data_IF_697359202871
#
_entry.id   IF_697359202871
#
_cell.length_a   1.000
_cell.length_b   1.000
_cell.length_c   1.000
_cell.angle_alpha   90.00
_cell.angle_beta   90.00
_cell.angle_gamma   90.00
#
_symmetry.space_group_name_H-M   'P 1'
#
loop_
_entity.id
_entity.type
_entity.pdbx_description
1 polymer ?
#
# COMPACT_ATOMS: atom_id res chain seq x y z
N UNK A 1 -13.28 -73.78 -11.57
CA UNK A 1 -14.72 -74.35 -12.20
C UNK A 1 -14.89 -72.45 -13.26
N UNK A 2 -14.62 -72.00 -14.00
CA UNK A 2 -15.30 -71.08 -15.13
C UNK A 2 -16.53 -70.48 -15.46
N UNK A 3 -17.33 -69.57 -14.43
CA UNK A 3 -18.01 -68.26 -15.81
C UNK A 3 -18.06 -66.97 -15.55
N UNK A 4 -17.95 -67.22 -16.80
CA UNK A 4 -17.94 -65.75 -17.44
C UNK A 4 -19.42 -64.44 -17.31
N UNK A 5 -18.98 -63.72 -17.99
CA UNK A 5 -20.33 -62.43 -18.25
C UNK A 5 -20.71 -61.53 -17.17
N UNK A 6 -20.74 -60.02 -17.06
CA UNK A 6 -20.78 -58.92 -18.36
C UNK A 6 -20.57 -57.96 -17.90
N UNK A 7 -19.72 -57.46 -18.96
CA UNK A 7 -19.15 -55.67 -19.19
C UNK A 7 -20.35 -55.13 -19.21
N UNK A 8 -20.06 -53.88 -18.69
CA UNK A 8 -20.65 -52.90 -19.27
C UNK A 8 -20.10 -51.64 -18.64
N UNK A 9 -19.36 -50.73 -19.32
CA UNK A 9 -18.43 -49.77 -19.75
C UNK A 9 -19.67 -48.48 -19.64
N UNK A 10 -18.78 -47.77 -18.36
CA UNK A 10 -19.89 -46.17 -17.48
C UNK A 10 -18.86 -45.65 -18.31
N UNK A 11 -18.80 -44.70 -19.45
CA UNK A 11 -18.27 -43.68 -20.00
C UNK A 11 -18.55 -42.54 -18.97
N UNK A 12 -17.75 -42.29 -17.25
CA UNK A 12 -17.69 -41.17 -16.55
C UNK A 12 -16.87 -40.04 -17.98
N UNK A 13 -18.32 -38.90 -18.72
CA UNK A 13 -18.06 -37.77 -19.05
C UNK A 13 -17.40 -36.73 -17.78
N UNK A 14 -16.13 -36.98 -18.45
CA UNK A 14 -15.64 -35.52 -17.72
C UNK A 14 -16.16 -34.27 -18.02
N UNK A 15 -16.49 -33.91 -17.13
CA UNK A 15 -17.36 -32.74 -16.78
C UNK A 15 -16.09 -31.77 -16.83
N UNK A 16 -16.54 -31.64 -18.11
CA UNK A 16 -15.04 -30.44 -18.20
C UNK A 16 -16.03 -28.99 -17.85
N UNK A 17 -15.79 -28.56 -16.71
CA UNK A 17 -16.04 -27.13 -15.85
C UNK A 17 -15.45 -26.34 -16.69
N UNK A 18 -16.04 -25.58 -17.37
CA UNK A 18 -15.52 -24.51 -18.18
C UNK A 18 -14.61 -23.70 -17.47
N UNK A 19 -13.08 -23.61 -17.23
CA UNK A 19 -12.32 -22.82 -16.83
C UNK A 19 -13.30 -21.26 -16.92
N UNK A 20 -13.56 -20.75 -16.05
CA UNK A 20 -14.27 -18.83 -16.82
C UNK A 20 -13.19 -18.91 -17.37
N UNK A 21 -13.72 -17.81 -18.29
CA UNK A 21 -12.43 -17.22 -19.50
C UNK A 21 -11.70 -16.41 -18.54
N UNK A 22 -10.40 -16.03 -18.94
CA UNK A 22 -9.54 -15.80 -18.37
C UNK A 22 -9.71 -14.07 -18.35
N UNK A 23 -11.19 -13.56 -18.06
CA UNK A 23 -11.59 -11.90 -18.69
C UNK A 23 -10.23 -11.27 -17.53
N UNK A 24 -9.88 -10.15 -18.74
CA UNK A 24 -9.23 -9.16 -18.15
C UNK A 24 -7.64 -9.76 -17.80
N UNK A 25 -6.56 -9.60 -18.46
CA UNK A 25 -5.15 -9.44 -17.95
C UNK A 25 -5.40 -7.50 -17.90
N UNK A 26 -5.49 -7.49 -16.52
CA UNK A 26 -5.25 -6.38 -15.76
C UNK A 26 -3.74 -5.33 -16.11
N UNK A 27 -3.81 -5.03 -17.07
CA UNK A 27 -2.44 -4.48 -17.28
C UNK A 27 -2.35 -3.31 -16.34
N UNK A 28 -1.26 -3.42 -15.46
CA UNK A 28 -0.23 -3.03 -14.34
C UNK A 28 -0.11 -1.74 -15.41
N UNK A 29 -0.60 -0.38 -14.77
CA UNK A 29 0.23 0.91 -15.32
C UNK A 29 2.01 0.62 -14.88
N UNK A 30 2.46 1.11 -16.03
CA UNK A 30 3.93 1.32 -16.33
C UNK A 30 4.43 1.60 -14.59
N UNK A 31 5.58 0.74 -14.39
CA UNK A 31 6.65 1.20 -13.13
C UNK A 31 6.63 2.81 -13.10
N UNK A 32 6.15 3.31 -11.99
CA UNK A 32 6.35 4.92 -11.90
C UNK A 32 7.78 5.04 -11.60
N UNK A 33 9.00 6.14 -12.47
CA UNK A 33 10.01 6.11 -11.85
C UNK A 33 10.18 6.83 -10.63
N UNK A 34 9.76 7.66 -10.54
CA UNK A 34 9.36 9.14 -9.46
C UNK A 34 9.67 8.62 -8.26
N UNK A 35 9.40 7.12 -7.59
CA UNK A 35 9.64 7.02 -6.38
C UNK A 35 11.06 6.48 -5.88
N UNK A 36 11.32 5.55 -7.05
CA UNK A 36 12.61 5.11 -7.04
C UNK A 36 13.63 5.57 -6.36
N UNK A 37 13.94 7.30 -6.51
CA UNK A 37 15.22 8.14 -6.38
C UNK A 37 15.16 8.26 -5.15
N UNK A 38 13.75 8.80 -4.75
CA UNK A 38 13.58 9.24 -3.39
C UNK A 38 13.63 7.74 -1.97
N UNK A 39 13.31 6.39 -2.49
CA UNK A 39 13.64 6.03 -1.53
C UNK A 39 15.21 5.20 -1.92
N UNK A 40 15.91 5.58 -2.83
CA UNK A 40 17.04 5.46 -2.26
C UNK A 40 17.90 6.64 -1.46
N UNK A 41 17.44 7.59 -1.42
CA UNK A 41 17.98 8.78 -0.58
C UNK A 41 17.23 8.53 0.64
N UNK A 42 15.92 7.98 1.02
CA UNK A 42 15.55 7.47 2.50
C UNK A 42 16.52 6.41 2.57
N UNK A 43 17.20 5.33 1.84
CA UNK A 43 17.95 4.52 2.40
C UNK A 43 19.10 4.97 2.80
N UNK A 44 19.38 5.89 2.52
CA UNK A 44 21.06 6.87 2.86
C UNK A 44 20.73 7.35 4.08
N UNK A 45 19.07 8.10 4.88
CA UNK A 45 18.67 8.85 5.50
C UNK A 45 17.93 10.10 5.38
N UNK A 46 18.08 10.12 4.07
CA UNK A 46 18.02 11.34 3.91
C UNK A 46 16.34 11.82 3.62
N UNK A 47 15.65 12.55 3.63
CA UNK A 47 13.83 12.61 3.58
C UNK A 47 13.52 13.67 2.98
N UNK A 48 14.55 14.44 2.22
CA UNK A 48 14.27 15.88 1.31
C UNK A 48 13.46 15.28 0.10
N UNK A 49 14.29 14.04 -0.63
CA UNK A 49 13.56 14.10 -1.98
C UNK A 49 12.03 13.32 -1.91
N UNK A 50 11.81 12.41 -0.49
CA UNK A 50 10.41 11.92 -0.28
C UNK A 50 9.59 13.49 0.20
N UNK A 51 10.30 14.22 0.84
CA UNK A 51 8.89 15.10 1.21
C UNK A 51 8.95 15.82 -0.10
N UNK A 52 9.96 16.39 -1.14
CA UNK A 52 9.51 17.17 -2.43
C UNK A 52 8.44 16.09 -3.56
N UNK A 53 8.89 14.99 -3.49
CA UNK A 53 7.78 14.44 -4.27
C UNK A 53 5.95 14.15 -3.44
N UNK A 54 6.35 14.12 -2.08
CA UNK A 54 5.18 14.34 -2.03
C UNK A 54 4.28 15.69 -1.74
N UNK A 55 5.23 16.86 -2.02
CA UNK A 55 4.40 18.70 -2.22
C UNK A 55 4.11 18.08 -3.37
N UNK A 56 4.97 17.94 -4.74
CA UNK A 56 4.57 17.89 -5.64
C UNK A 56 3.16 17.28 -6.46
N UNK A 57 2.87 15.52 -5.58
CA UNK A 57 1.60 15.53 -5.73
C UNK A 57 0.61 16.45 -5.50
N UNK A 58 1.01 16.98 -3.92
CA UNK A 58 0.06 17.83 -3.83
C UNK A 58 -0.42 19.01 -4.64
N UNK A 59 0.61 19.51 -4.91
CA UNK A 59 0.38 20.73 -6.08
C UNK A 59 -0.04 20.83 -7.02
N UNK A 60 0.25 19.38 -7.63
CA UNK A 60 -0.31 18.81 -8.84
C UNK A 60 -1.86 18.21 -9.12
N UNK A 61 -2.08 18.08 -7.67
CA UNK A 61 -3.64 17.40 -7.62
C UNK A 61 -3.48 16.13 -7.47
N UNK A 62 -2.42 15.39 -7.72
CA UNK A 62 -2.64 13.33 -8.01
C UNK A 62 -2.30 13.00 -7.36
N UNK A 63 -3.69 12.90 -6.91
CA UNK A 63 -4.17 11.76 -5.23
C UNK A 63 -3.59 10.54 -5.13
N UNK A 64 -3.59 10.18 -6.79
CA UNK A 64 -3.46 8.44 -6.83
C UNK A 64 -2.02 8.52 -6.52
N UNK A 65 -1.15 9.00 -7.39
CA UNK A 65 0.36 9.54 -6.49
C UNK A 65 0.67 9.39 -5.21
N UNK A 66 -0.18 10.32 -4.80
CA UNK A 66 0.24 10.82 -3.83
C UNK A 66 0.04 9.58 -2.64
N UNK A 67 -1.41 8.86 -3.18
CA UNK A 67 -1.62 7.07 -2.01
C UNK A 67 -0.74 6.09 -2.21
N UNK A 68 -0.52 5.97 -3.42
CA UNK A 68 0.37 5.21 -3.92
C UNK A 68 2.01 5.38 -3.09
N UNK A 69 2.53 6.25 -3.55
CA UNK A 69 3.76 6.60 -2.80
C UNK A 69 3.72 6.74 -1.13
N UNK A 70 2.61 7.18 -0.94
CA UNK A 70 2.72 7.23 0.77
C UNK A 70 1.92 5.77 1.56
N UNK A 71 1.75 4.84 0.61
CA UNK A 71 1.90 3.52 0.80
C UNK A 71 3.02 3.07 0.47
N UNK A 72 4.06 3.50 -0.25
CA UNK A 72 5.08 2.40 -0.16
C UNK A 72 6.56 3.39 0.46
N UNK A 73 6.40 4.15 1.20
CA UNK A 73 7.23 4.82 1.86
C UNK A 73 7.03 4.23 3.52
N UNK A 74 5.41 4.10 3.27
CA UNK A 74 5.15 3.79 4.79
C UNK A 74 5.35 2.33 5.07
N UNK A 75 5.65 1.25 4.04
CA UNK A 75 6.36 0.22 3.82
C UNK A 75 7.86 0.18 4.20
N UNK A 76 8.69 1.16 3.93
CA UNK A 76 10.01 1.40 3.74
C UNK A 76 10.45 1.64 5.17
N UNK A 77 9.47 2.34 6.23
CA UNK A 77 9.41 3.19 7.22
C UNK A 77 9.17 2.26 8.25
N UNK A 78 8.25 0.99 7.89
CA UNK A 78 8.27 -0.29 8.80
C UNK A 78 9.31 -1.10 9.15
N UNK A 79 10.57 -0.95 7.93
CA UNK A 79 11.25 -1.95 7.93
C UNK A 79 13.06 -0.95 8.24
N UNK A 80 12.51 0.45 8.43
CA UNK A 80 13.35 1.29 8.59
C UNK A 80 12.50 2.57 9.84
N UNK A 81 12.29 2.31 10.90
CA UNK A 81 11.78 3.37 11.49
C UNK A 81 12.28 4.40 11.89
N UNK A 82 13.68 4.23 11.95
CA UNK A 82 14.16 5.37 12.37
C UNK A 82 14.96 6.61 11.40
N UNK A 83 14.32 6.78 10.31
CA UNK A 83 14.53 6.95 8.76
C UNK A 83 13.14 8.04 9.36
N UNK A 84 12.03 7.78 9.63
CA UNK A 84 10.53 8.61 9.88
C UNK A 84 11.07 9.04 11.16
N UNK A 85 11.40 8.85 12.22
CA UNK A 85 11.73 9.56 13.33
C UNK A 85 12.66 10.39 13.09
N UNK A 86 13.84 10.90 12.42
CA UNK A 86 14.67 11.75 11.94
C UNK A 86 13.96 12.83 11.21
N UNK A 87 13.41 12.31 10.64
CA UNK A 87 12.41 13.52 9.59
C UNK A 87 11.65 14.25 10.72
N UNK A 88 10.56 13.33 11.81
CA UNK A 88 9.52 13.80 12.64
C UNK A 88 10.37 15.16 13.37
N UNK A 89 11.76 14.63 14.05
CA UNK A 89 12.49 15.54 14.44
C UNK A 89 13.41 16.71 13.84
N UNK A 90 13.43 16.47 12.45
CA UNK A 90 14.36 17.53 11.71
C UNK A 90 13.39 18.44 10.94
N UNK A 91 12.08 18.35 10.64
CA UNK A 91 11.50 18.91 10.27
C UNK A 91 9.90 18.67 10.44
N UNK A 92 9.31 19.28 11.66
CA UNK A 92 8.06 18.82 12.05
C UNK A 92 7.25 19.68 11.44
N UNK A 93 7.71 20.68 10.79
CA UNK A 93 7.11 21.51 9.70
C UNK A 93 6.05 20.52 8.81
N UNK A 94 6.96 19.86 8.20
CA UNK A 94 6.73 18.95 6.67
C UNK A 94 5.23 17.97 7.31
N UNK A 95 4.73 18.47 6.27
CA UNK A 95 3.21 17.62 6.07
C UNK A 95 3.31 16.29 5.99
N UNK A 96 4.48 15.54 5.26
CA UNK A 96 4.33 14.43 4.62
C UNK A 96 5.09 13.48 5.53
N UNK A 97 5.69 13.86 6.62
CA UNK A 97 6.10 12.97 7.93
C UNK A 97 4.86 12.28 8.60
N UNK A 98 3.88 13.12 8.96
CA UNK A 98 2.74 12.74 9.86
C UNK A 98 1.90 12.06 8.75
N UNK A 99 1.79 12.39 7.26
CA UNK A 99 0.73 11.51 6.54
C UNK A 99 1.66 9.92 6.43
N UNK A 100 3.06 9.91 6.45
CA UNK A 100 3.96 8.39 6.11
C UNK A 100 3.65 7.84 7.58
N UNK A 101 3.62 8.64 8.47
CA UNK A 101 3.50 7.96 10.45
C UNK A 101 2.03 7.56 9.87
N UNK A 102 0.95 8.08 9.72
CA UNK A 102 -0.39 7.70 9.98
C UNK A 102 -0.55 6.43 8.77
N UNK A 103 -0.34 6.47 8.12
CA UNK A 103 -0.04 5.62 6.69
C UNK A 103 0.28 3.86 7.35
N UNK A 104 1.29 3.79 8.23
CA UNK A 104 2.30 2.98 8.27
C UNK A 104 1.58 2.52 9.56
N UNK A 105 1.05 3.54 10.90
CA UNK A 105 -0.11 3.05 12.23
C UNK A 105 -1.01 2.37 11.36
N UNK A 106 -1.78 2.81 10.49
CA UNK A 106 -2.68 2.35 9.72
C UNK A 106 -2.69 0.29 9.40
N UNK A 107 -1.16 0.70 8.85
CA UNK A 107 -0.79 -0.77 8.52
C UNK A 107 -0.54 -1.74 9.09
N UNK A 108 0.27 -1.48 10.67
CA UNK A 108 0.31 -2.18 11.49
C UNK A 108 -0.38 -2.78 12.27
N UNK A 109 -2.07 -1.81 12.32
CA UNK A 109 -3.14 -2.69 13.02
C UNK A 109 -4.03 -3.21 12.26
N UNK A 110 -4.14 -3.08 11.02
CA UNK A 110 -5.48 -3.25 9.73
C UNK A 110 -5.26 -5.15 10.27
N UNK A 111 -4.64 -5.95 10.34
CA UNK A 111 -4.82 -7.63 10.35
C UNK A 111 -4.57 -7.48 12.23
N UNK A 112 -4.85 -6.46 13.22
CA UNK A 112 -5.23 -6.73 14.54
C UNK A 112 -7.21 -7.11 14.55
N UNK A 113 -7.00 -8.05 15.79
CA UNK A 113 -8.70 -8.38 15.74
C UNK A 113 -9.32 -6.86 16.29
N UNK A 114 -7.98 -6.01 16.84
CA UNK A 114 -8.84 -4.92 18.06
C UNK A 114 -8.76 -3.58 17.09
N UNK A 115 -8.48 -3.74 15.81
CA UNK A 115 -8.33 -2.72 14.94
C UNK A 115 -9.14 -1.37 15.03
N UNK A 116 -10.64 -1.40 15.51
CA UNK A 116 -11.51 -0.52 15.52
C UNK A 116 -10.98 0.09 16.57
N UNK A 117 -10.53 -0.38 17.86
CA UNK A 117 -9.90 0.25 18.84
C UNK A 117 -8.60 1.09 18.56
N UNK A 118 -7.54 0.63 18.02
CA UNK A 118 -6.24 1.04 17.39
C UNK A 118 -6.55 2.35 16.54
N UNK A 119 -7.23 2.11 15.47
CA UNK A 119 -7.31 2.87 14.31
C UNK A 119 -8.42 4.40 15.12
N UNK A 120 -9.27 4.09 15.89
CA UNK A 120 -9.86 4.84 16.65
C UNK A 120 -8.76 6.31 16.89
N UNK A 121 -7.86 5.30 17.62
CA UNK A 121 -6.95 5.97 18.48
C UNK A 121 -6.13 7.03 17.65
N UNK A 122 -5.75 6.71 15.97
CA UNK A 122 -5.30 7.20 15.27
C UNK A 122 -5.95 8.60 15.00
N UNK A 123 -7.51 9.01 15.37
CA UNK A 123 -8.46 9.75 14.50
C UNK A 123 -7.50 11.51 15.01
N UNK A 124 -7.18 11.44 16.22
CA UNK A 124 -6.49 13.05 16.75
C UNK A 124 -5.00 13.35 15.96
N UNK A 125 -4.34 12.53 15.61
CA UNK A 125 -3.09 12.57 14.67
C UNK A 125 -3.48 12.46 13.15
N UNK A 126 -4.54 12.13 12.82
CA UNK A 126 -4.66 12.02 11.37
C UNK A 126 -5.70 13.64 11.06
N UNK A 127 -6.62 14.00 12.02
CA UNK A 127 -6.76 15.48 11.97
C UNK A 127 -6.05 16.62 12.29
N UNK A 128 -4.77 16.52 13.11
CA UNK A 128 -3.98 17.39 13.21
C UNK A 128 -3.06 17.62 11.75
N UNK A 129 -2.90 16.22 10.85
CA UNK A 129 -1.98 15.95 10.18
C UNK A 129 -3.09 17.01 8.75
N UNK A 130 -4.17 16.44 8.79
CA UNK A 130 -5.13 17.30 8.12
C UNK A 130 -4.86 19.02 8.17
N UNK A 131 -5.60 19.26 9.46
CA UNK A 131 -5.14 20.55 9.54
C UNK A 131 -3.84 21.27 8.93
N UNK A 132 -2.72 20.76 9.64
CA UNK A 132 -1.59 20.93 9.12
C UNK A 132 -0.84 20.86 7.55
N UNK A 133 -1.66 20.23 7.03
CA UNK A 133 -1.32 20.22 5.34
C UNK A 133 -2.19 21.25 4.94
N UNK A 134 -3.07 22.20 5.39
CA UNK A 134 -3.46 23.19 4.62
C UNK A 134 -4.87 22.98 4.04
N UNK A 135 -5.70 23.71 3.27
CA UNK A 135 -6.31 23.84 2.15
C UNK A 135 -6.12 23.23 0.83
N UNK A 136 -6.93 21.90 0.45
CA UNK A 136 -6.59 21.71 -0.97
C UNK A 136 -6.43 22.80 -1.99
N UNK A 137 -5.10 22.32 -3.04
CA UNK A 137 -5.15 23.74 -3.51
C UNK A 137 -6.50 23.44 -5.04
#
# INVERSE_FOLDING_TARGET
MLRAFLRTAATRARSRTSRPAQDDDVLLDAPDDRLAPALLAAARGEHTPAAGLLAGTREDAEWEHRDRYTTRLAAFSRSRSEWLDTWRATAPEDPGAPLIAARLAVARHWDSPDRAELLRRLVPAVTAAAEAAGPDP
#
